data_IF_182692906624
#
_entry.id   IF_182692906624
#
_cell.length_a   1.000
_cell.length_b   1.000
_cell.length_c   1.000
_cell.angle_alpha   90.00
_cell.angle_beta   90.00
_cell.angle_gamma   90.00
#
_symmetry.space_group_name_H-M   'P 1'
#
loop_
_entity.id
_entity.type
_entity.pdbx_description
1 polymer ?
#
# COMPACT_ATOMS: atom_id res chain seq x y z
N UNK A 1 -8.02 12.73 5.70
CA UNK A 1 -6.93 11.19 6.30
C UNK A 1 -6.54 11.12 4.77
N UNK A 2 -5.28 11.35 4.54
CA UNK A 2 -4.21 11.14 3.40
C UNK A 2 -4.33 9.67 3.52
N UNK A 3 -4.53 9.12 2.37
CA UNK A 3 -4.60 7.43 2.20
C UNK A 3 -3.19 6.93 1.50
N UNK A 4 -2.64 6.44 1.59
CA UNK A 4 -1.41 5.63 1.03
C UNK A 4 -1.89 4.05 0.03
N UNK A 5 -1.48 3.80 -0.98
CA UNK A 5 -1.60 2.67 -1.65
C UNK A 5 -0.13 2.30 -1.84
N UNK A 6 -0.01 1.03 -1.63
CA UNK A 6 1.80 0.45 -1.39
C UNK A 6 1.19 -0.31 -2.84
N UNK A 7 2.19 -0.22 -3.88
CA UNK A 7 2.21 -1.63 -4.60
C UNK A 7 3.48 -2.44 -4.62
N UNK A 8 3.73 -3.43 -4.62
CA UNK A 8 4.86 -4.15 -3.74
C UNK A 8 4.54 -6.08 -4.26
N UNK A 9 5.77 -6.41 -5.05
CA UNK A 9 5.38 -7.71 -5.09
C UNK A 9 5.57 -8.71 -3.55
N UNK A 10 6.27 -8.44 -2.95
CA UNK A 10 6.86 -9.26 -2.10
C UNK A 10 5.96 -8.87 -0.41
N UNK A 11 5.05 -9.37 -0.47
CA UNK A 11 4.49 -9.62 0.74
C UNK A 11 5.21 -9.15 2.41
N UNK A 12 6.20 -9.57 2.47
CA UNK A 12 6.96 -9.38 3.18
C UNK A 12 7.38 -7.60 3.48
N UNK A 13 7.65 -7.60 2.17
CA UNK A 13 8.35 -6.28 2.45
C UNK A 13 7.15 -4.94 2.37
N UNK A 14 6.07 -5.31 1.49
CA UNK A 14 4.68 -4.26 2.00
C UNK A 14 4.16 -3.68 3.26
N UNK A 15 4.18 -5.09 3.33
CA UNK A 15 3.50 -5.26 5.55
C UNK A 15 4.73 -4.37 6.04
N UNK A 16 5.76 -4.29 6.06
CA UNK A 16 7.08 -3.56 6.52
C UNK A 16 7.23 -2.29 6.28
N UNK A 17 6.41 -1.80 5.28
CA UNK A 17 6.68 -0.14 4.90
C UNK A 17 5.00 0.28 5.46
N UNK A 18 3.92 -0.68 5.74
CA UNK A 18 2.66 -0.36 5.46
C UNK A 18 2.59 0.06 7.55
N UNK A 19 3.51 -1.05 8.04
CA UNK A 19 3.97 -0.79 9.32
C UNK A 19 4.00 0.38 9.91
N UNK A 20 5.11 1.09 8.79
CA UNK A 20 6.15 2.02 9.02
C UNK A 20 5.18 3.48 9.20
N UNK A 21 4.07 3.35 8.19
CA UNK A 21 3.10 4.34 7.47
C UNK A 21 2.27 4.14 7.82
N UNK A 22 1.73 3.06 8.62
CA UNK A 22 0.71 3.59 9.49
C UNK A 22 0.91 3.98 11.22
N UNK A 23 1.87 3.49 11.89
CA UNK A 23 2.62 4.06 12.95
C UNK A 23 2.80 5.55 12.76
N UNK A 24 2.71 6.21 11.45
CA UNK A 24 3.15 7.63 11.27
C UNK A 24 1.60 8.17 10.93
N UNK A 25 0.80 7.50 11.25
CA UNK A 25 -0.63 8.09 10.94
C UNK A 25 -1.61 8.13 9.50
N UNK A 26 -0.93 7.35 8.56
CA UNK A 26 -1.45 6.80 7.15
C UNK A 26 -2.33 6.11 7.37
N UNK A 27 -3.82 6.11 6.68
CA UNK A 27 -4.55 4.76 6.07
C UNK A 27 -3.00 3.80 4.74
N UNK A 28 -3.41 3.05 4.95
CA UNK A 28 -2.19 2.55 3.73
C UNK A 28 -2.97 1.18 3.35
N UNK A 29 -3.01 0.78 2.47
CA UNK A 29 -3.05 -0.03 1.83
C UNK A 29 -2.46 -0.57 0.52
N UNK A 30 -2.13 -1.79 0.50
CA UNK A 30 -1.28 -2.98 -0.08
C UNK A 30 -1.88 -3.68 -1.21
N UNK A 31 -1.31 -3.70 -2.67
CA UNK A 31 -1.55 -4.68 -3.55
C UNK A 31 -0.35 -5.36 -4.51
N UNK A 32 -0.22 -6.79 -4.49
CA UNK A 32 0.73 -7.34 -5.01
C UNK A 32 1.56 -7.01 -6.52
N UNK A 33 0.27 -7.06 -7.17
CA UNK A 33 0.11 -6.99 -8.94
C UNK A 33 -0.20 -5.10 -9.39
N UNK A 34 0.91 -5.10 -10.29
CA UNK A 34 0.60 -3.80 -10.53
C UNK A 34 -0.43 -3.06 -11.22
N UNK A 35 -1.17 -3.74 -11.89
CA UNK A 35 -2.57 -3.52 -12.57
C UNK A 35 -3.28 -3.69 -11.43
N UNK A 36 -3.07 -4.28 -10.76
CA UNK A 36 -4.67 -3.91 -9.77
C UNK A 36 -4.29 -3.05 -8.85
N UNK A 37 -3.31 -2.87 -8.74
CA UNK A 37 -2.92 -1.45 -7.90
C UNK A 37 -3.05 -0.01 -8.59
N UNK A 38 -2.85 -0.35 -10.61
CA UNK A 38 -3.50 0.49 -11.25
C UNK A 38 -4.75 0.62 -11.34
N UNK A 39 -6.00 -0.38 -11.22
CA UNK A 39 -7.23 -0.30 -10.72
C UNK A 39 -7.64 0.64 -9.63
N UNK A 40 -7.01 -0.08 -8.57
CA UNK A 40 -7.38 0.93 -7.40
C UNK A 40 -6.95 2.08 -7.05
N UNK A 41 -5.79 2.56 -7.64
CA UNK A 41 -5.26 3.82 -7.91
C UNK A 41 -5.95 5.14 -8.38
N UNK A 42 -6.91 4.29 -9.60
CA UNK A 42 -7.80 4.96 -10.54
C UNK A 42 -9.26 4.99 -9.89
N UNK A 43 -9.56 4.22 -9.12
CA UNK A 43 -11.11 4.40 -8.40
C UNK A 43 -11.30 5.62 -7.50
#
# INVERSE_FOLDING_TARGET
>A
MSKILIIEDEVSIADLEKDYLELSGFEVETENEGDRGLERALS
#
